data_IF_527262955873
#
_entry.id   IF_527262955873
#
_cell.length_a   1.000
_cell.length_b   1.000
_cell.length_c   1.000
_cell.angle_alpha   90.00
_cell.angle_beta   90.00
_cell.angle_gamma   90.00
#
_symmetry.space_group_name_H-M   'P 1'
#
loop_
_entity.id
_entity.type
_entity.pdbx_description
1 polymer ?
#
# COMPACT_ATOMS: atom_id res chain seq x y z
N UNK A 1 0.07 -2.97 31.51
CA UNK A 1 1.02 -3.73 31.03
C UNK A 1 1.98 -3.03 30.57
N UNK A 2 3.39 -2.88 31.41
CA UNK A 2 4.40 -2.18 30.82
C UNK A 2 5.07 -2.74 30.04
N UNK A 3 4.90 -3.46 28.66
CA UNK A 3 5.64 -4.04 28.05
C UNK A 3 6.46 -2.67 26.98
N UNK A 4 7.28 -2.77 26.51
CA UNK A 4 8.21 -1.83 25.64
C UNK A 4 7.76 -1.71 24.07
N UNK A 5 7.39 -0.85 23.76
CA UNK A 5 6.95 -0.72 22.43
C UNK A 5 5.50 -0.56 22.33
N UNK A 6 4.65 -0.91 23.70
CA UNK A 6 3.13 -0.65 23.70
C UNK A 6 2.29 0.25 24.13
N UNK A 7 1.70 1.01 23.08
CA UNK A 7 1.37 2.50 23.08
C UNK A 7 0.19 2.21 22.24
N UNK A 8 -0.38 3.26 22.15
CA UNK A 8 -2.09 3.43 21.82
C UNK A 8 -2.01 3.19 20.48
N UNK A 9 -2.73 2.44 19.52
CA UNK A 9 -3.26 2.18 18.05
C UNK A 9 -3.93 3.18 17.88
N UNK A 10 -3.94 3.33 15.84
CA UNK A 10 -4.91 4.33 15.52
C UNK A 10 -6.49 3.60 16.00
N UNK A 11 -6.54 2.16 16.28
CA UNK A 11 -8.11 1.57 16.71
C UNK A 11 -8.36 1.66 18.30
N UNK A 12 -7.58 2.57 19.13
CA UNK A 12 -7.92 3.05 20.24
C UNK A 12 -7.77 2.44 21.00
N UNK A 13 -6.94 1.23 21.04
CA UNK A 13 -6.55 -0.03 22.44
C UNK A 13 -5.04 0.22 22.69
N UNK A 14 -3.80 -0.27 23.31
CA UNK A 14 -2.75 -0.57 23.74
C UNK A 14 -2.64 -1.92 22.92
N UNK A 15 -1.29 -1.88 21.74
CA UNK A 15 -0.66 -3.21 21.23
C UNK A 15 0.51 -2.03 20.75
N UNK A 16 1.12 -3.24 19.62
CA UNK A 16 2.04 -3.30 18.57
C UNK A 16 1.08 -2.54 17.28
N UNK A 17 1.76 -2.19 16.60
CA UNK A 17 1.38 -1.51 15.02
C UNK A 17 2.40 -2.37 14.28
N UNK A 18 2.18 -4.40 13.57
CA UNK A 18 3.53 -4.93 12.66
C UNK A 18 3.01 -4.25 11.60
N UNK A 19 4.19 -4.41 10.90
CA UNK A 19 4.06 -4.80 9.06
C UNK A 19 4.00 -5.96 8.57
N UNK A 20 3.99 -6.61 8.17
CA UNK A 20 4.10 -8.11 7.54
C UNK A 20 3.86 -8.02 6.09
N UNK A 21 5.23 -8.81 4.94
CA UNK A 21 5.44 -9.04 3.84
C UNK A 21 4.55 -10.44 3.34
N UNK A 22 4.25 -10.33 2.53
CA UNK A 22 3.95 -11.95 2.33
C UNK A 22 4.00 -12.28 0.40
N UNK A 23 4.81 -13.57 -0.03
CA UNK A 23 5.07 -13.64 -1.71
C UNK A 23 3.98 -14.40 -1.81
N UNK A 24 3.53 -15.10 -2.89
CA UNK A 24 2.43 -15.93 -3.59
C UNK A 24 1.07 -16.03 -3.39
N UNK A 25 0.73 -16.59 -3.84
CA UNK A 25 -0.98 -17.12 -3.88
C UNK A 25 -1.49 -17.49 -2.13
N UNK A 26 -0.22 -18.56 -1.82
CA UNK A 26 -0.14 -19.24 -0.31
C UNK A 26 -0.18 -17.97 0.76
N UNK A 27 0.50 -17.25 0.61
CA UNK A 27 0.62 -16.40 1.57
C UNK A 27 2.20 -16.31 2.03
N UNK A 28 3.09 -17.14 1.87
CA UNK A 28 4.41 -17.17 2.55
C UNK A 28 4.85 -15.82 3.11
N UNK A 29 4.65 -15.79 4.17
CA UNK A 29 5.37 -14.65 4.77
C UNK A 29 7.00 -14.41 4.53
N UNK A 30 7.36 -13.37 3.93
CA UNK A 30 8.85 -13.07 3.19
C UNK A 30 9.33 -12.04 4.41
N UNK A 31 8.89 -11.13 5.15
CA UNK A 31 9.50 -10.00 6.16
C UNK A 31 7.58 -9.56 6.97
N UNK A 32 8.96 -9.19 8.28
CA UNK A 32 7.92 -9.21 9.16
C UNK A 32 8.84 -7.84 10.23
N UNK A 33 8.10 -6.82 10.59
CA UNK A 33 8.50 -6.11 11.45
C UNK A 33 7.15 -5.41 13.01
N UNK A 34 8.02 -5.84 13.77
CA UNK A 34 7.36 -5.26 14.95
C UNK A 34 7.44 -3.53 15.45
N UNK A 35 6.05 -3.14 15.30
CA UNK A 35 6.56 -2.24 15.47
C UNK A 35 5.80 -0.84 16.68
N UNK A 36 6.19 -0.04 17.13
CA UNK A 36 5.01 0.26 18.33
C UNK A 36 3.99 1.05 17.79
N UNK A 37 3.26 0.92 18.75
CA UNK A 37 1.51 0.77 18.40
C UNK A 37 0.85 2.44 18.11
N UNK A 38 2.01 3.79 18.70
CA UNK A 38 1.13 4.56 18.29
C UNK A 38 2.03 4.59 16.77
N UNK A 39 3.36 4.10 16.52
CA UNK A 39 4.07 4.44 15.10
C UNK A 39 2.95 4.71 13.72
N UNK A 40 3.21 5.38 13.23
CA UNK A 40 2.35 5.99 11.66
C UNK A 40 2.67 4.85 10.55
N UNK A 41 1.70 4.70 9.96
CA UNK A 41 1.92 3.37 9.14
C UNK A 41 2.91 3.63 8.00
N UNK A 42 3.50 4.55 7.44
CA UNK A 42 4.46 5.26 6.43
C UNK A 42 5.90 5.32 7.62
N UNK A 43 6.29 5.12 8.73
CA UNK A 43 7.48 5.44 9.11
C UNK A 43 8.08 4.51 9.29
N UNK A 44 9.18 4.01 8.45
CA UNK A 44 10.52 2.98 8.71
C UNK A 44 9.49 1.78 7.32
N UNK A 45 8.71 2.43 6.47
CA UNK A 45 7.90 1.68 5.56
C UNK A 45 8.96 1.80 4.23
N UNK A 46 9.21 2.61 3.93
CA UNK A 46 10.43 2.94 2.99
C UNK A 46 11.64 1.60 2.63
N UNK A 47 12.38 1.81 4.00
CA UNK A 47 13.18 0.75 4.58
C UNK A 47 12.78 -0.36 4.53
N UNK A 48 11.46 -1.04 5.01
CA UNK A 48 10.48 -2.25 4.84
C UNK A 48 10.66 -2.21 3.45
N UNK A 49 10.31 -1.62 2.91
CA UNK A 49 9.81 -2.21 1.62
C UNK A 49 11.24 -2.40 0.25
N UNK A 50 12.00 -1.48 0.58
CA UNK A 50 13.73 -2.23 -0.34
C UNK A 50 14.04 -3.78 1.06
N UNK A 51 14.16 -3.97 1.63
CA UNK A 51 14.36 -4.63 2.19
C UNK A 51 13.79 -6.11 1.81
N UNK A 52 12.38 -5.87 1.83
CA UNK A 52 10.88 -7.34 1.57
C UNK A 52 11.74 -7.16 -0.21
N UNK A 53 12.00 -6.50 -1.11
CA UNK A 53 11.97 -6.50 -1.91
C UNK A 53 13.28 -7.07 -2.37
N UNK A 54 13.95 -7.16 -1.63
CA UNK A 54 15.82 -7.64 -1.77
C UNK A 54 15.48 -9.33 -1.45
N UNK A 55 14.55 -9.47 -0.35
CA UNK A 55 14.12 -10.99 0.07
C UNK A 55 13.97 -11.33 -0.83
N UNK A 56 12.71 -10.45 -1.76
CA UNK A 56 11.61 -11.35 -2.85
C UNK A 56 12.60 -11.90 -3.64
N UNK A 57 13.65 -11.00 -4.06
CA UNK A 57 14.66 -11.35 -5.01
C UNK A 57 15.50 -12.52 -5.13
N UNK A 58 15.59 -12.71 -4.13
CA UNK A 58 16.54 -14.17 -3.46
C UNK A 58 15.85 -15.24 -3.49
N UNK A 59 14.48 -15.17 -3.61
CA UNK A 59 13.66 -16.18 -3.97
C UNK A 59 13.21 -16.85 -5.20
N UNK A 60 13.61 -15.38 -6.21
CA UNK A 60 12.36 -15.38 -7.58
C UNK A 60 13.25 -14.34 -8.56
N UNK A 61 12.90 -14.75 -9.67
CA UNK A 61 14.04 -14.28 -10.50
C UNK A 61 12.69 -13.30 -11.63
N UNK A 62 11.24 -14.04 -11.06
CA UNK A 62 10.63 -13.78 -11.92
C UNK A 62 9.57 -12.10 -11.74
N UNK A 63 8.84 -11.66 -12.53
CA UNK A 63 8.37 -9.77 -12.30
C UNK A 63 7.80 -10.00 -11.23
N UNK A 64 8.00 -9.15 -10.20
CA UNK A 64 7.43 -8.94 -9.19
C UNK A 64 6.07 -7.98 -8.83
N UNK A 65 4.95 -8.37 -8.52
CA UNK A 65 4.23 -7.15 -8.36
C UNK A 65 3.64 -7.01 -7.12
N UNK A 66 4.00 -5.76 -6.46
CA UNK A 66 4.12 -5.25 -5.05
C UNK A 66 2.44 -4.80 -5.18
N UNK A 67 1.72 -5.18 -3.96
CA UNK A 67 0.41 -4.69 -3.71
C UNK A 67 0.47 -3.84 -2.44
N UNK A 68 -0.08 -2.81 -2.23
CA UNK A 68 -0.10 -1.81 -0.85
C UNK A 68 -1.57 -1.31 -0.67
N UNK A 69 -1.80 -1.04 0.30
CA UNK A 69 -2.92 -0.60 1.01
C UNK A 69 -3.07 0.63 0.83
N UNK A 70 -3.81 1.81 1.51
CA UNK A 70 -4.29 3.01 1.15
C UNK A 70 -3.15 4.01 2.53
N UNK A 71 -2.82 3.60 3.49
CA UNK A 71 -1.40 4.11 4.52
C UNK A 71 -0.52 3.49 4.07
N UNK A 72 0.06 3.46 2.94
CA UNK A 72 1.24 2.85 2.57
C UNK A 72 1.27 4.03 1.24
N UNK A 73 -0.10 5.17 0.70
CA UNK A 73 0.32 5.70 -0.63
C UNK A 73 0.71 6.95 -0.65
N UNK A 74 2.44 7.12 -0.64
CA UNK A 74 3.08 8.02 -0.57
C UNK A 74 3.99 7.90 -1.68
N UNK A 75 5.00 9.56 -2.23
CA UNK A 75 5.58 9.75 -3.30
C UNK A 75 6.60 8.76 -3.02
N UNK A 76 7.37 8.86 -1.62
CA UNK A 76 8.32 8.05 -1.32
C UNK A 76 8.47 6.26 -1.67
N UNK A 77 7.20 5.62 -1.19
CA UNK A 77 7.00 4.35 -1.79
C UNK A 77 7.06 4.13 -3.15
N UNK A 78 6.38 4.94 -3.52
CA UNK A 78 6.56 4.91 -5.04
C UNK A 78 7.74 4.89 -6.02
N UNK A 79 8.31 5.82 -5.56
CA UNK A 79 10.03 6.07 -5.82
C UNK A 79 10.33 4.79 -6.12
N UNK A 80 10.34 4.43 -4.63
CA UNK A 80 11.35 3.36 -4.56
C UNK A 80 10.63 1.81 -5.25
N UNK A 81 9.48 1.59 -6.02
CA UNK A 81 8.94 0.60 -6.58
C UNK A 81 9.12 1.18 -8.46
N UNK A 82 9.50 2.16 -8.65
CA UNK A 82 9.66 2.24 -9.81
C UNK A 82 11.55 2.07 -9.76
N UNK A 83 12.40 2.74 -8.79
CA UNK A 83 13.24 2.27 -8.82
C UNK A 83 13.81 0.32 -9.08
N UNK A 84 13.19 0.03 -8.20
CA UNK A 84 13.26 -1.59 -8.18
C UNK A 84 12.33 -2.16 -9.35
N UNK A 85 12.42 -1.84 -10.15
CA UNK A 85 11.83 -2.36 -11.55
C UNK A 85 10.65 -3.17 -11.13
N UNK A 86 9.37 -3.13 -10.19
CA UNK A 86 8.31 -3.76 -10.26
C UNK A 86 7.47 -2.88 -9.89
N UNK A 87 6.73 -3.76 -10.56
CA UNK A 87 4.94 -3.85 -11.04
C UNK A 87 4.37 -3.64 -9.60
N UNK A 88 3.42 -2.69 -9.59
CA UNK A 88 2.43 -2.55 -8.33
C UNK A 88 1.10 -1.70 -8.68
N UNK A 89 0.33 -1.99 -7.35
CA UNK A 89 -0.74 -1.59 -7.15
C UNK A 89 -1.00 -1.09 -5.90
N UNK A 90 -1.68 -0.13 -5.81
CA UNK A 90 -1.67 0.91 -4.32
C UNK A 90 -3.02 1.24 -4.27
N UNK A 91 -3.57 1.43 -3.59
CA UNK A 91 -4.89 1.94 -3.09
C UNK A 91 -4.71 3.22 -2.79
N UNK A 92 -5.55 4.11 -3.78
CA UNK A 92 -5.36 5.20 -3.32
C UNK A 92 -5.82 6.02 -1.96
N UNK A 93 -5.19 6.53 -1.82
CA UNK A 93 -5.64 7.18 -0.33
C UNK A 93 -5.94 8.99 -0.69
N UNK A 94 -7.39 8.64 -0.74
CA UNK A 94 -8.19 10.00 -1.04
C UNK A 94 -7.67 11.55 -0.33
N UNK A 95 -7.01 11.13 0.50
CA UNK A 95 -7.05 12.21 1.95
C UNK A 95 -7.71 13.30 1.53
N UNK A 96 -8.05 14.30 1.06
CA UNK A 96 -9.14 15.32 0.84
C UNK A 96 -9.95 15.59 -0.22
N UNK A 97 -9.38 14.43 -1.26
CA UNK A 97 -9.82 14.64 -2.88
C UNK A 97 -11.30 13.34 -2.07
N UNK A 98 -12.50 14.23 -3.41
CA UNK A 98 -13.48 13.77 -3.04
C UNK A 98 -13.69 12.04 -3.89
N UNK A 99 -14.05 11.35 -3.44
CA UNK A 99 -14.81 10.02 -3.68
C UNK A 99 -15.32 9.99 -5.03
N UNK A 100 -16.84 10.36 -4.98
CA UNK A 100 -17.53 10.99 -6.13
C UNK A 100 -17.18 11.45 -6.98
N UNK A 101 -16.20 12.44 -7.39
CA UNK A 101 -15.29 13.02 -8.34
C UNK A 101 -14.04 12.03 -8.63
N UNK A 102 -13.93 11.05 -7.65
CA UNK A 102 -13.21 10.12 -8.53
C UNK A 102 -13.78 8.99 -9.17
N UNK A 103 -14.64 8.50 -8.51
CA UNK A 103 -15.78 7.21 -9.36
C UNK A 103 -16.51 7.90 -10.66
N UNK A 104 -16.69 9.67 -10.79
CA UNK A 104 -17.30 10.30 -12.13
C UNK A 104 -16.38 9.69 -13.32
N UNK A 105 -14.99 10.30 -12.79
CA UNK A 105 -13.97 10.15 -13.44
C UNK A 105 -13.73 8.73 -13.92
N UNK A 106 -13.41 7.91 -12.84
CA UNK A 106 -13.48 6.35 -13.88
C UNK A 106 -14.67 6.30 -14.49
N UNK A 107 -16.11 6.48 -14.11
CA UNK A 107 -16.83 6.47 -15.34
C UNK A 107 -17.09 7.06 -16.98
N UNK A 108 -16.52 8.02 -16.41
CA UNK A 108 -16.39 8.73 -17.52
C UNK A 108 -14.73 8.63 -18.58
N UNK A 109 -14.06 7.90 -18.38
CA UNK A 109 -12.57 8.04 -19.27
C UNK A 109 -12.13 6.46 -18.99
N UNK A 110 -13.02 5.23 -18.34
CA UNK A 110 -13.53 3.89 -18.77
C UNK A 110 -12.94 3.06 -19.82
N UNK A 111 -12.31 2.50 -20.21
CA UNK A 111 -11.79 1.30 -21.08
C UNK A 111 -12.49 0.43 -21.02
N UNK A 112 -12.22 0.11 -20.15
CA UNK A 112 -12.99 -1.54 -19.82
C UNK A 112 -14.19 -1.19 -18.70
N UNK A 113 -14.88 -2.17 -18.63
CA UNK A 113 -16.20 -1.74 -17.39
C UNK A 113 -16.39 -3.60 -17.21
N UNK A 114 -15.77 -4.30 -15.80
CA UNK A 114 -16.13 -5.62 -15.15
C UNK A 114 -16.80 -5.70 -13.91
N UNK A 115 -17.66 -6.69 -13.70
CA UNK A 115 -18.85 -6.98 -12.96
C UNK A 115 -17.98 -8.65 -12.15
N UNK A 116 -16.98 -8.33 -11.46
CA UNK A 116 -16.31 -9.94 -11.52
C UNK A 116 -16.68 -10.63 -9.93
N UNK A 117 -17.92 -10.18 -9.09
CA UNK A 117 -19.05 -10.65 -8.70
C UNK A 117 -20.05 -9.28 -8.50
N UNK A 118 -21.15 -10.36 -8.11
CA UNK A 118 -22.64 -9.67 -7.70
C UNK A 118 -22.34 -8.60 -6.75
N UNK A 119 -22.97 -7.11 -7.30
CA UNK A 119 -22.59 -6.06 -6.62
C UNK A 119 -21.25 -5.11 -6.55
N UNK A 120 -20.43 -5.92 -7.18
CA UNK A 120 -18.88 -5.38 -7.34
C UNK A 120 -18.79 -4.47 -9.48
N UNK A 121 -18.99 -3.49 -9.26
CA UNK A 121 -18.28 -3.11 -10.52
C UNK A 121 -17.40 -2.36 -10.59
N UNK A 122 -15.96 -2.90 -11.51
CA UNK A 122 -15.00 -2.06 -11.90
C UNK A 122 -14.87 -1.81 -13.01
N UNK A 123 -13.98 -0.58 -13.35
CA UNK A 123 -13.86 0.42 -14.19
C UNK A 123 -12.29 0.56 -14.64
N UNK A 124 -11.74 0.37 -15.41
CA UNK A 124 -10.42 0.35 -15.94
C UNK A 124 -10.39 1.75 -17.02
N UNK A 125 -9.05 2.15 -16.43
CA UNK A 125 -9.09 2.98 -17.35
C UNK A 125 -7.61 3.91 -17.22
N UNK A 126 -6.68 4.58 -18.14
CA UNK A 126 -5.42 5.40 -17.75
C UNK A 126 -5.68 6.64 -17.59
N UNK A 127 -5.35 7.59 -16.89
CA UNK A 127 -5.51 8.94 -16.79
C UNK A 127 -4.39 9.61 -16.72
N UNK A 128 -4.00 10.62 -16.69
CA UNK A 128 -2.67 11.14 -16.01
C UNK A 128 -3.15 13.01 -15.53
N UNK A 129 -2.84 12.45 -13.85
CA UNK A 129 -3.51 13.86 -13.36
C UNK A 129 -1.85 14.13 -12.19
N UNK A 130 -1.88 15.62 -12.16
CA UNK A 130 -1.00 15.89 -11.40
C UNK A 130 -1.30 15.27 -10.14
N UNK A 131 -0.36 14.93 -8.82
CA UNK A 131 -0.65 14.59 -7.54
C UNK A 131 0.34 15.10 -6.99
N UNK A 132 -0.10 16.05 -5.85
CA UNK A 132 0.63 16.56 -4.57
C UNK A 132 0.24 15.47 -3.76
N UNK A 133 1.76 14.69 -3.15
CA UNK A 133 1.64 14.26 -1.89
C UNK A 133 2.11 15.48 -0.93
N UNK A 134 1.14 15.78 -0.05
CA UNK A 134 1.51 16.38 1.35
C UNK A 134 2.49 15.57 2.13
N UNK A 135 3.49 15.80 2.54
CA UNK A 135 4.47 15.38 3.31
C UNK A 135 3.68 15.48 4.71
N UNK A 136 2.94 14.53 5.31
CA UNK A 136 2.46 14.39 6.30
C UNK A 136 3.21 15.65 7.90
N UNK A 137 2.35 16.49 7.81
CA UNK A 137 2.57 16.97 9.34
C UNK A 137 1.64 16.89 10.44
#
# INVERSE_FOLDING_TARGET
TRKEGVSRTYKGYDGYAPIMAYIGTEGYLVNAQLREGKQHCQCDTPAFLRETIAMCRQITDEPLLIRLDSGNDSAENIGILLESDCYFIIKRNLRRESKDDWFEMAKAKSQNVTAPREGKTVYTGSDWKPVSYTTAD
#
